data_IF_910755541256
#
_entry.id   IF_910755541256
#
_cell.length_a   1.000
_cell.length_b   1.000
_cell.length_c   1.000
_cell.angle_alpha   90.00
_cell.angle_beta   90.00
_cell.angle_gamma   90.00
#
_symmetry.space_group_name_H-M   'P 1'
#
loop_
_entity.id
_entity.type
_entity.pdbx_description
1 polymer ?
#
# COMPACT_ATOMS: atom_id res chain seq x y z
N UNK A 1 -39.06 20.49 72.97
CA UNK A 1 -39.14 20.81 71.67
C UNK A 1 -39.75 21.58 70.86
N UNK A 2 -39.16 22.80 70.85
CA UNK A 2 -40.10 23.47 69.51
C UNK A 2 -40.94 22.84 68.26
N UNK A 3 -41.83 22.68 67.54
CA UNK A 3 -42.23 22.14 67.01
C UNK A 3 -42.85 23.50 66.35
N UNK A 4 -42.78 23.61 65.02
CA UNK A 4 -43.62 23.88 63.77
C UNK A 4 -44.65 23.31 63.45
N UNK A 5 -45.57 23.25 63.03
CA UNK A 5 -46.66 23.04 62.34
C UNK A 5 -47.68 23.66 61.33
N UNK A 6 -47.48 23.23 60.10
CA UNK A 6 -47.97 23.98 58.91
C UNK A 6 -49.07 23.35 58.53
N UNK A 7 -50.45 23.84 58.98
CA UNK A 7 -51.63 22.73 58.23
C UNK A 7 -52.04 23.24 56.77
N UNK A 8 -52.73 22.76 56.17
CA UNK A 8 -54.09 22.73 54.93
C UNK A 8 -52.96 23.05 53.84
N UNK A 9 -51.79 22.10 53.51
CA UNK A 9 -51.17 22.29 52.30
C UNK A 9 -49.99 23.41 52.66
N UNK A 10 -49.90 24.11 53.73
CA UNK A 10 -48.67 25.54 53.59
C UNK A 10 -47.42 24.82 53.29
N UNK A 11 -46.86 25.77 52.65
CA UNK A 11 -45.26 25.65 52.26
C UNK A 11 -44.26 25.95 53.47
N UNK A 12 -43.32 25.56 53.67
CA UNK A 12 -41.88 26.74 54.11
C UNK A 12 -41.12 26.93 53.06
N UNK A 13 -41.38 27.92 52.92
CA UNK A 13 -40.82 29.20 52.19
C UNK A 13 -38.97 30.35 52.43
N UNK A 14 -38.23 29.87 51.64
CA UNK A 14 -37.36 30.80 51.82
C UNK A 14 -37.25 31.60 50.70
N UNK A 15 -36.71 32.75 50.89
CA UNK A 15 -36.32 33.87 50.04
C UNK A 15 -35.00 34.05 49.95
N UNK A 16 -34.51 34.25 49.00
CA UNK A 16 -33.09 35.02 48.63
C UNK A 16 -32.92 36.30 49.19
N UNK A 17 -31.50 37.20 49.13
CA UNK A 17 -31.52 37.95 50.19
C UNK A 17 -32.11 39.26 49.83
N UNK A 18 -32.36 39.25 48.41
CA UNK A 18 -32.92 40.05 47.50
C UNK A 18 -34.56 40.04 47.57
N UNK A 19 -34.94 38.94 47.65
CA UNK A 19 -36.53 38.44 48.00
C UNK A 19 -37.29 38.52 47.02
N UNK A 20 -36.25 38.39 45.60
CA UNK A 20 -36.46 38.03 43.93
C UNK A 20 -37.36 36.70 43.85
N UNK A 21 -36.52 35.98 44.42
CA UNK A 21 -37.23 34.22 44.19
C UNK A 21 -37.28 33.84 45.31
N UNK A 22 -37.88 32.76 45.35
CA UNK A 22 -38.33 31.87 46.74
C UNK A 22 -38.01 30.44 46.80
N UNK A 23 -37.50 29.49 47.34
CA UNK A 23 -37.60 27.67 47.41
C UNK A 23 -38.50 27.35 48.21
N UNK A 24 -39.56 26.45 47.92
CA UNK A 24 -40.30 26.24 48.65
C UNK A 24 -40.46 24.65 48.91
N UNK A 25 -40.81 24.12 50.21
CA UNK A 25 -40.90 23.07 50.75
C UNK A 25 -42.59 22.91 50.89
N UNK A 26 -43.50 22.15 50.11
CA UNK A 26 -44.62 21.89 50.44
C UNK A 26 -45.10 20.00 50.27
N UNK A 27 -46.19 19.76 51.36
CA UNK A 27 -46.15 18.08 50.66
C UNK A 27 -47.59 18.00 50.13
N UNK A 28 -47.01 17.13 49.21
CA UNK A 28 -48.49 16.63 48.74
C UNK A 28 -49.95 16.70 48.83
N UNK A 29 -50.70 16.87 47.98
CA UNK A 29 -52.45 16.87 48.55
C UNK A 29 -52.56 15.93 49.46
N UNK A 30 -51.81 14.66 48.97
CA UNK A 30 -52.59 13.42 50.21
C UNK A 30 -50.74 12.92 50.38
N UNK A 31 -50.50 12.07 51.37
CA UNK A 31 -49.51 11.26 52.20
C UNK A 31 -50.30 10.10 52.45
N UNK A 32 -49.49 9.07 52.09
CA UNK A 32 -50.08 8.18 52.67
C UNK A 32 -49.81 7.41 54.13
N UNK A 33 -48.58 7.92 54.31
CA UNK A 33 -48.12 8.09 55.93
C UNK A 33 -47.61 9.24 56.10
N UNK A 34 -47.34 8.91 57.52
CA UNK A 34 -46.54 10.21 58.15
C UNK A 34 -45.23 10.15 57.65
N UNK A 35 -43.99 10.92 56.73
CA UNK A 35 -43.04 10.91 56.02
C UNK A 35 -42.32 11.83 57.06
N UNK A 36 -40.68 11.27 57.42
CA UNK A 36 -39.57 12.60 58.21
C UNK A 36 -38.61 12.35 57.25
N UNK A 37 -38.25 13.23 56.86
CA UNK A 37 -36.83 13.44 56.15
C UNK A 37 -35.57 14.30 57.28
N UNK A 38 -34.83 13.21 57.59
CA UNK A 38 -33.54 13.75 58.21
C UNK A 38 -32.40 14.33 57.49
N UNK A 39 -32.11 15.77 57.82
CA UNK A 39 -31.35 15.98 56.89
C UNK A 39 -29.95 15.74 56.98
N UNK A 40 -28.87 15.50 56.30
CA UNK A 40 -27.60 15.12 56.23
C UNK A 40 -26.98 15.82 57.58
N UNK A 41 -25.88 15.12 58.19
CA UNK A 41 -24.86 16.06 59.26
C UNK A 41 -23.99 16.70 58.89
N UNK A 42 -23.77 16.41 57.43
CA UNK A 42 -22.43 17.78 56.85
C UNK A 42 -23.10 18.04 55.33
N UNK A 43 -22.55 19.42 55.00
CA UNK A 43 -23.24 20.09 53.71
C UNK A 43 -22.23 19.12 52.56
N UNK A 44 -21.65 18.31 52.60
CA UNK A 44 -21.32 17.20 51.17
C UNK A 44 -20.47 18.05 50.43
N UNK A 45 -19.70 17.75 49.61
CA UNK A 45 -18.52 18.50 48.55
C UNK A 45 -18.75 18.30 47.23
N UNK A 46 -18.49 18.93 46.47
CA UNK A 46 -18.57 19.29 45.14
C UNK A 46 -19.05 17.71 44.18
N UNK A 47 -20.45 17.87 43.29
CA UNK A 47 -20.72 17.05 42.90
C UNK A 47 -21.56 15.85 43.83
N UNK A 48 -22.21 16.79 45.02
CA UNK A 48 -23.11 15.56 45.93
C UNK A 48 -24.03 16.09 45.20
N UNK A 49 -25.15 14.98 45.60
CA UNK A 49 -26.50 15.04 45.26
C UNK A 49 -27.24 14.75 46.80
N UNK A 50 -27.98 15.16 46.88
CA UNK A 50 -29.25 14.28 48.20
C UNK A 50 -29.90 13.25 47.38
N UNK A 51 -29.88 12.22 48.17
CA UNK A 51 -30.50 11.44 47.97
C UNK A 51 -31.43 10.75 49.15
N UNK A 52 -32.36 9.78 49.12
CA UNK A 52 -32.93 9.22 50.26
C UNK A 52 -33.31 7.63 50.46
N UNK A 53 -33.26 7.50 51.39
CA UNK A 53 -33.34 5.80 51.63
C UNK A 53 -34.82 5.19 52.06
N UNK A 54 -34.98 4.14 51.71
CA UNK A 54 -36.24 3.64 51.96
C UNK A 54 -36.80 4.20 53.87
N UNK A 55 -36.01 4.37 54.32
CA UNK A 55 -36.47 5.15 55.65
C UNK A 55 -36.73 6.86 55.43
N UNK A 56 -36.76 7.43 54.44
CA UNK A 56 -36.70 8.67 54.37
C UNK A 56 -35.59 9.38 54.83
N UNK A 57 -34.57 8.74 55.33
CA UNK A 57 -33.06 9.81 55.55
C UNK A 57 -32.81 10.06 54.56
N UNK A 58 -32.27 11.47 54.14
CA UNK A 58 -31.38 12.14 53.44
C UNK A 58 -30.02 12.26 53.94
N UNK A 59 -28.94 11.55 52.51
CA UNK A 59 -27.80 11.61 52.83
C UNK A 59 -26.94 12.52 51.77
N UNK A 60 -26.17 13.04 51.87
CA UNK A 60 -25.44 13.39 50.37
C UNK A 60 -24.48 12.57 49.98
N UNK A 61 -24.33 12.50 48.63
CA UNK A 61 -24.19 11.15 47.37
C UNK A 61 -23.66 11.25 46.39
N UNK A 62 -22.40 11.02 46.26
CA UNK A 62 -21.73 11.66 45.16
C UNK A 62 -22.01 11.08 43.49
N UNK A 63 -22.38 12.31 42.81
CA UNK A 63 -22.91 11.50 41.73
C UNK A 63 -22.54 10.67 40.73
N UNK A 64 -21.31 10.40 40.93
CA UNK A 64 -20.77 9.46 40.34
C UNK A 64 -20.42 8.23 40.88
N UNK A 65 -21.10 8.18 42.05
CA UNK A 65 -21.72 7.05 42.48
C UNK A 65 -22.68 6.51 42.56
N UNK A 66 -23.60 7.11 41.88
CA UNK A 66 -25.07 6.95 41.24
C UNK A 66 -25.56 6.62 39.62
N UNK A 67 -24.44 6.83 38.94
CA UNK A 67 -24.06 6.86 37.35
C UNK A 67 -23.46 5.35 37.48
N UNK A 68 -24.29 4.44 37.67
CA UNK A 68 -23.62 3.28 37.81
C UNK A 68 -23.17 2.15 36.19
N UNK A 69 -23.72 3.16 35.09
CA UNK A 69 -23.43 2.55 33.65
C UNK A 69 -22.06 3.14 33.33
N UNK A 70 -20.88 3.85 34.13
CA UNK A 70 -20.17 3.81 33.65
C UNK A 70 -18.98 2.74 33.74
N UNK A 71 -18.43 2.76 32.70
CA UNK A 71 -17.40 1.52 32.54
C UNK A 71 -16.21 1.98 33.63
N UNK A 72 -15.56 1.80 34.67
CA UNK A 72 -14.83 1.77 35.43
C UNK A 72 -13.55 0.92 35.16
N UNK A 73 -12.48 1.82 33.88
CA UNK A 73 -11.73 0.95 33.37
C UNK A 73 -10.45 1.21 34.19
N UNK A 74 -9.81 -0.16 34.43
CA UNK A 74 -8.83 -0.44 35.16
C UNK A 74 -7.66 0.17 34.22
N UNK A 75 -6.49 0.85 35.21
CA UNK A 75 -5.73 2.02 34.02
C UNK A 75 -4.03 0.77 34.14
N UNK A 76 -4.37 -0.55 34.93
CA UNK A 76 -3.71 -1.60 34.72
C UNK A 76 -3.41 -2.40 33.57
N UNK A 77 -2.80 -2.65 32.64
CA UNK A 77 -2.76 -3.39 31.95
C UNK A 77 -2.59 -4.86 32.24
N UNK A 78 -3.43 -5.55 32.07
CA UNK A 78 -3.16 -7.16 32.23
C UNK A 78 -2.16 -7.75 31.76
N UNK A 79 -1.78 -8.31 32.06
CA UNK A 79 -0.88 -9.41 30.85
C UNK A 79 -1.03 -11.13 31.44
N UNK A 80 -1.42 -11.61 32.37
CA UNK A 80 -2.25 -12.54 33.42
C UNK A 80 -3.43 -13.49 33.07
N UNK A 81 -3.52 -14.28 33.20
CA UNK A 81 -5.01 -14.68 33.85
C UNK A 81 -5.13 -14.04 35.14
N UNK A 82 -6.51 -13.15 34.80
CA UNK A 82 -7.60 -13.08 36.20
C UNK A 82 -8.85 -13.49 36.24
N UNK A 83 -9.49 -13.12 37.08
CA UNK A 83 -10.65 -13.44 37.25
C UNK A 83 -11.15 -11.79 37.55
N UNK A 84 -12.19 -11.61 36.39
CA UNK A 84 -13.02 -10.06 35.92
C UNK A 84 -13.79 -10.08 36.95
N UNK A 85 -13.46 -8.47 37.57
CA UNK A 85 -14.79 -8.07 38.56
C UNK A 85 -16.08 -7.50 37.65
N UNK A 86 -17.56 -7.47 38.10
CA UNK A 86 -18.37 -6.59 37.06
C UNK A 86 -18.11 -5.17 37.78
N UNK A 87 -18.92 -4.46 36.53
CA UNK A 87 -18.95 -2.96 36.66
C UNK A 87 -17.68 -2.67 35.81
N UNK A 88 -16.63 -3.49 35.40
CA UNK A 88 -14.93 -2.99 35.15
C UNK A 88 -14.68 -3.12 33.47
N UNK A 89 -13.80 -2.30 33.57
CA UNK A 89 -13.06 -2.85 32.23
C UNK A 89 -11.64 -2.65 31.93
N UNK A 90 -11.20 -3.67 31.26
CA UNK A 90 -10.28 -4.12 31.18
C UNK A 90 -8.92 -3.57 30.19
N UNK A 91 -7.64 -3.32 30.12
CA UNK A 91 -6.97 -3.39 28.90
C UNK A 91 -6.49 -4.88 28.84
N UNK A 92 -6.20 -5.73 27.93
CA UNK A 92 -5.70 -7.01 28.04
C UNK A 92 -4.62 -6.90 26.55
N UNK A 93 -3.34 -7.33 27.75
CA UNK A 93 -2.21 -7.68 26.80
C UNK A 93 -1.46 -9.06 26.14
N UNK A 94 -1.89 -9.67 24.75
CA UNK A 94 -1.37 -11.00 24.68
C UNK A 94 -0.24 -10.99 23.70
N UNK A 95 0.51 -10.00 23.54
CA UNK A 95 1.79 -9.87 23.65
C UNK A 95 3.24 -10.84 23.67
N UNK A 96 2.41 -11.75 24.87
CA UNK A 96 3.72 -13.01 25.29
C UNK A 96 3.23 -14.17 25.15
N UNK A 97 2.13 -14.19 24.42
CA UNK A 97 1.23 -15.48 24.36
C UNK A 97 -0.68 -15.56 24.54
N UNK A 98 -1.16 -16.59 24.14
CA UNK A 98 -2.75 -16.55 24.55
C UNK A 98 -2.89 -16.22 26.18
N UNK A 99 -4.06 -15.33 26.26
CA UNK A 99 -4.36 -15.41 28.10
C UNK A 99 -5.58 -15.83 28.03
N UNK A 100 -5.92 -16.20 29.42
CA UNK A 100 -7.50 -16.19 29.50
C UNK A 100 -8.10 -15.29 31.07
N UNK A 101 -9.28 -14.83 30.57
CA UNK A 101 -9.81 -13.71 31.48
C UNK A 101 -11.28 -14.70 32.12
N UNK A 102 -11.56 -14.76 33.29
CA UNK A 102 -12.41 -15.67 33.98
C UNK A 102 -13.68 -14.67 34.74
N UNK A 103 -14.73 -15.06 33.63
CA UNK A 103 -16.01 -13.89 34.11
C UNK A 103 -15.75 -14.11 35.60
N UNK A 104 -17.18 -12.85 36.77
CA UNK A 104 -17.22 -13.03 37.65
C UNK A 104 -18.19 -14.17 37.73
N UNK A 105 -17.97 -14.97 38.79
CA UNK A 105 -18.69 -16.28 39.64
C UNK A 105 -20.09 -15.56 39.95
N UNK A 106 -21.10 -16.49 40.28
CA UNK A 106 -22.50 -16.33 40.55
C UNK A 106 -22.64 -14.39 40.10
N UNK A 107 -22.82 -14.04 38.90
CA UNK A 107 -23.06 -12.79 38.27
C UNK A 107 -25.16 -12.53 38.64
N UNK A 108 -25.23 -11.54 38.73
CA UNK A 108 -26.94 -10.94 38.97
C UNK A 108 -27.21 -10.50 37.55
N UNK A 109 -28.23 -10.40 36.99
CA UNK A 109 -28.92 -9.32 35.96
C UNK A 109 -28.38 -8.51 35.94
N UNK A 110 -27.46 -7.29 35.13
CA UNK A 110 -27.23 -6.18 34.68
C UNK A 110 -25.46 -6.34 35.47
N UNK A 111 -24.91 -7.11 35.62
CA UNK A 111 -23.66 -7.44 36.09
C UNK A 111 -22.84 -7.10 34.67
N UNK A 112 -21.89 -6.39 34.17
CA UNK A 112 -21.50 -6.16 33.35
C UNK A 112 -19.83 -6.56 33.27
N UNK A 113 -19.26 -6.43 32.05
CA UNK A 113 -17.43 -6.44 31.78
C UNK A 113 -17.21 -5.73 30.94
N UNK A 114 -16.26 -5.13 30.62
CA UNK A 114 -15.93 -4.40 29.32
C UNK A 114 -14.16 -5.04 28.95
N UNK A 115 -14.04 -5.39 28.03
CA UNK A 115 -12.48 -5.66 27.49
C UNK A 115 -12.26 -5.16 26.56
N UNK A 116 -10.80 -4.70 26.20
CA UNK A 116 -10.06 -4.03 25.01
C UNK A 116 -8.62 -4.70 24.97
N UNK A 117 -8.20 -5.10 23.71
CA UNK A 117 -6.84 -5.47 22.93
C UNK A 117 -6.05 -3.85 23.77
N UNK A 118 -5.16 -4.18 24.10
CA UNK A 118 -4.43 -3.03 24.58
C UNK A 118 -3.33 -2.99 23.53
N UNK A 119 -2.77 -4.60 22.88
CA UNK A 119 -1.62 -4.38 22.08
C UNK A 119 -1.82 -4.60 20.26
N UNK A 120 -3.47 -4.78 20.42
CA UNK A 120 -3.55 -4.92 18.61
C UNK A 120 -2.64 -6.87 18.47
N UNK A 121 -3.06 -8.06 19.74
CA UNK A 121 -2.48 -8.69 19.34
C UNK A 121 -3.92 -10.04 19.29
N UNK A 122 -5.15 -10.25 19.42
CA UNK A 122 -5.85 -11.01 19.66
C UNK A 122 -5.78 -11.90 18.10
N UNK A 123 -5.78 -11.24 17.92
CA UNK A 123 -5.53 -12.29 15.92
C UNK A 123 -4.50 -13.45 15.99
N UNK A 124 -3.31 -12.93 16.47
CA UNK A 124 -1.97 -13.77 17.24
C UNK A 124 -2.19 -14.61 18.13
N UNK A 125 -2.55 -14.13 19.18
CA UNK A 125 -2.99 -15.07 20.51
C UNK A 125 -3.80 -14.32 21.05
N UNK A 126 -4.70 -15.23 20.85
CA UNK A 126 -6.33 -15.44 21.34
C UNK A 126 -6.67 -15.10 22.95
N UNK A 127 -7.22 -14.17 23.05
CA UNK A 127 -8.37 -14.12 24.15
C UNK A 127 -8.81 -15.16 24.70
N UNK A 128 -8.91 -15.88 25.60
CA UNK A 128 -10.16 -16.68 25.83
C UNK A 128 -10.61 -15.84 27.09
N UNK A 129 -12.12 -16.04 27.01
CA UNK A 129 -13.09 -15.67 28.26
C UNK A 129 -13.92 -16.84 28.64
N UNK A 130 -13.71 -17.32 29.93
CA UNK A 130 -13.68 -18.54 30.79
C UNK A 130 -14.90 -18.20 31.26
N UNK A 131 -16.38 -18.53 31.18
CA UNK A 131 -17.29 -18.70 31.65
C UNK A 131 -17.29 -18.79 33.10
N UNK A 132 -17.17 -19.43 33.82
CA UNK A 132 -16.81 -19.04 34.96
C UNK A 132 -18.33 -20.15 35.73
N UNK A 133 -18.52 -21.29 34.44
CA UNK A 133 -19.51 -21.75 35.16
C UNK A 133 -21.12 -20.95 34.67
N UNK A 134 -21.00 -19.80 34.00
CA UNK A 134 -22.15 -19.63 33.24
C UNK A 134 -22.09 -19.71 31.79
N UNK A 135 -23.48 -19.57 31.20
CA UNK A 135 -23.41 -19.43 29.80
C UNK A 135 -22.96 -17.96 29.37
N UNK A 136 -22.05 -18.19 27.72
CA UNK A 136 -22.20 -17.12 27.27
C UNK A 136 -22.94 -17.02 25.82
N UNK A 137 -23.55 -16.41 25.42
CA UNK A 137 -24.51 -16.58 24.41
C UNK A 137 -25.65 -17.79 24.15
N UNK A 138 -25.89 -18.42 25.46
CA UNK A 138 -27.00 -19.09 25.56
C UNK A 138 -26.25 -20.72 25.67
N UNK A 139 -24.53 -20.43 25.46
CA UNK A 139 -23.65 -21.81 25.04
C UNK A 139 -22.42 -22.12 26.56
N UNK A 140 -22.97 -23.06 27.17
CA UNK A 140 -21.93 -23.63 28.32
C UNK A 140 -20.70 -24.13 27.62
N UNK A 141 -19.85 -22.97 27.09
CA UNK A 141 -18.60 -22.82 26.27
C UNK A 141 -18.05 -21.60 26.54
N UNK A 142 -16.55 -21.78 26.63
CA UNK A 142 -15.64 -20.52 26.89
C UNK A 142 -16.10 -19.58 24.95
N UNK A 143 -15.54 -18.64 25.67
CA UNK A 143 -15.76 -17.48 24.04
C UNK A 143 -14.08 -16.86 23.74
N UNK A 144 -13.69 -17.22 22.55
CA UNK A 144 -12.30 -16.55 21.86
C UNK A 144 -12.67 -15.42 21.46
N UNK A 145 -11.67 -14.33 21.20
CA UNK A 145 -11.49 -13.15 21.14
C UNK A 145 -10.37 -13.53 19.80
N UNK A 146 -10.19 -13.20 18.64
CA UNK A 146 -9.50 -13.63 17.75
C UNK A 146 -8.98 -12.69 16.74
N UNK A 147 -9.71 -11.38 17.61
CA UNK A 147 -9.71 -9.98 16.42
C UNK A 147 -9.07 -9.15 17.05
N UNK A 148 -7.65 -8.94 16.33
CA UNK A 148 -6.73 -7.58 16.61
C UNK A 148 -7.49 -6.06 16.59
N UNK A 149 -7.55 -5.39 18.04
CA UNK A 149 -8.09 -4.09 18.37
C UNK A 149 -9.37 -4.51 18.30
N UNK A 150 -10.04 -5.71 19.18
CA UNK A 150 -11.43 -6.07 19.11
C UNK A 150 -11.67 -5.22 20.56
N UNK A 151 -12.69 -4.17 21.00
CA UNK A 151 -13.43 -3.98 21.96
C UNK A 151 -14.68 -4.21 22.21
N UNK A 152 -15.18 -5.48 23.39
CA UNK A 152 -16.43 -5.96 23.65
C UNK A 152 -16.84 -5.60 25.07
N UNK A 153 -18.13 -5.58 25.17
CA UNK A 153 -18.73 -5.50 26.52
C UNK A 153 -19.82 -6.54 26.35
N UNK A 154 -19.43 -7.26 27.76
CA UNK A 154 -20.33 -8.37 28.12
C UNK A 154 -21.78 -8.07 29.19
N UNK A 155 -22.33 -7.94 28.97
CA UNK A 155 -24.04 -7.78 29.84
C UNK A 155 -24.30 -9.32 30.53
N UNK A 156 -24.62 -9.81 31.77
CA UNK A 156 -25.21 -11.21 32.66
C UNK A 156 -26.96 -10.49 32.39
N UNK A 157 -27.71 -11.66 31.45
CA UNK A 157 -28.90 -11.33 31.66
C UNK A 157 -29.50 -12.51 32.54
N UNK A 158 -29.30 -13.95 32.52
CA UNK A 158 -30.27 -14.57 33.10
C UNK A 158 -29.38 -15.98 32.97
N UNK A 159 -29.79 -17.12 33.70
CA UNK A 159 -29.02 -18.27 33.66
C UNK A 159 -29.58 -18.95 32.52
N UNK A 160 -30.42 -18.92 31.31
CA UNK A 160 -30.41 -19.42 30.71
C UNK A 160 -29.35 -18.77 28.94
N UNK A 161 -29.10 -17.51 28.97
CA UNK A 161 -28.33 -17.27 27.89
C UNK A 161 -27.08 -16.73 28.44
N UNK A 162 -27.06 -16.48 30.25
CA UNK A 162 -25.68 -16.04 30.41
C UNK A 162 -25.31 -14.52 30.12
N UNK A 163 -24.13 -14.42 29.73
CA UNK A 163 -23.29 -13.25 29.35
C UNK A 163 -23.81 -13.18 28.14
N UNK A 164 -24.34 -12.35 27.68
CA UNK A 164 -24.30 -11.65 25.92
C UNK A 164 -23.32 -10.96 25.55
N UNK A 165 -22.84 -10.56 24.15
CA UNK A 165 -21.92 -9.60 23.91
C UNK A 165 -22.96 -8.43 23.59
N UNK A 166 -22.63 -7.11 24.11
CA UNK A 166 -24.19 -5.76 23.91
C UNK A 166 -22.91 -4.89 22.95
N UNK A 167 -21.72 -4.70 22.93
CA UNK A 167 -21.08 -4.27 22.13
C UNK A 167 -19.84 -4.87 21.66
N UNK A 168 -19.70 -5.08 20.19
CA UNK A 168 -18.34 -5.82 19.95
C UNK A 168 -18.42 -4.74 18.54
N UNK A 169 -16.84 -4.32 18.78
CA UNK A 169 -15.99 -3.16 18.16
C UNK A 169 -14.60 -3.57 17.98
N UNK A 170 -14.22 -3.72 16.67
CA UNK A 170 -12.60 -3.44 16.36
C UNK A 170 -12.78 -2.22 15.99
N UNK A 171 -11.61 -1.55 16.40
CA UNK A 171 -10.87 -0.49 15.97
C UNK A 171 -10.26 -1.21 14.80
N UNK A 172 -10.35 -0.86 13.21
CA UNK A 172 -9.74 -1.42 12.24
C UNK A 172 -8.67 -0.45 12.10
N UNK A 173 -8.05 -0.49 10.97
CA UNK A 173 -6.32 -0.41 11.19
C UNK A 173 -6.52 0.84 11.35
N UNK A 174 -5.59 1.69 12.49
CA UNK A 174 -5.10 2.64 12.32
C UNK A 174 -4.07 3.31 12.05
N UNK A 175 -4.30 4.89 11.75
CA UNK A 175 -3.72 5.50 10.51
C UNK A 175 -3.99 5.44 9.31
N UNK A 176 -3.39 6.16 7.97
CA UNK A 176 -3.95 6.69 6.74
C UNK A 176 -4.48 5.28 5.78
N UNK A 177 -5.89 5.18 5.31
CA UNK A 177 -5.67 3.75 4.67
C UNK A 177 -5.00 3.26 3.90
N UNK A 178 -4.88 3.81 3.21
CA UNK A 178 -3.55 3.81 1.77
C UNK A 178 -1.94 4.74 2.09
N UNK A 179 -1.20 4.22 1.46
CA UNK A 179 -0.30 4.23 1.28
C UNK A 179 0.47 5.83 1.15
N UNK A 180 1.47 6.37 2.47
CA UNK A 180 1.77 7.53 2.25
C UNK A 180 3.42 7.62 1.70
N UNK A 181 3.77 8.72 0.79
CA UNK A 181 5.38 8.80 0.29
C UNK A 181 5.91 9.73 0.19
N UNK A 182 6.59 10.09 0.07
CA UNK A 182 7.68 11.21 -0.24
C UNK A 182 8.35 11.31 -1.37
N UNK A 183 9.51 11.80 -1.90
CA UNK A 183 10.36 11.51 -3.29
C UNK A 183 10.27 11.38 -4.70
N UNK A 184 11.00 12.05 -5.50
CA UNK A 184 11.08 12.47 -6.60
C UNK A 184 9.96 13.37 -6.75
N UNK A 185 9.33 13.62 -8.37
CA UNK A 185 8.49 14.26 -8.41
C UNK A 185 7.21 14.28 -8.40
N UNK A 186 6.22 14.64 -7.74
CA UNK A 186 5.16 14.40 -7.15
C UNK A 186 3.89 14.88 -8.26
N UNK A 187 2.78 14.25 -8.68
CA UNK A 187 1.96 15.14 -9.39
C UNK A 187 0.72 14.14 -8.98
N UNK A 188 -1.00 14.71 -9.24
CA UNK A 188 -2.00 13.77 -8.52
C UNK A 188 -2.88 13.14 -9.73
N UNK A 189 -3.59 12.62 -9.83
CA UNK A 189 -4.34 12.45 -10.74
C UNK A 189 -5.47 11.90 -10.20
N UNK A 190 -6.83 12.45 -10.32
CA UNK A 190 -7.75 11.31 -9.60
C UNK A 190 -7.85 11.02 -7.90
N UNK A 191 -7.61 9.74 -7.79
CA UNK A 191 -7.47 9.36 -6.17
C UNK A 191 -5.83 8.81 -6.35
N UNK A 192 -4.69 8.74 -7.15
CA UNK A 192 -3.70 8.53 -7.20
C UNK A 192 -2.76 10.00 -7.30
N UNK A 193 -1.66 9.54 -5.96
CA UNK A 193 -0.19 10.14 -5.99
C UNK A 193 0.58 9.32 -6.89
N UNK A 194 1.21 10.13 -8.16
CA UNK A 194 2.36 9.62 -8.84
C UNK A 194 3.58 10.45 -8.63
N UNK A 195 4.79 9.38 -8.34
CA UNK A 195 5.82 9.60 -8.00
C UNK A 195 7.03 9.77 -9.34
N UNK A 196 6.89 10.06 -9.69
CA UNK A 196 8.15 10.36 -10.69
C UNK A 196 9.86 10.46 -10.82
N UNK A 197 10.31 9.54 -10.96
CA UNK A 197 12.15 9.45 -10.83
C UNK A 197 12.78 9.97 -12.29
N UNK A 198 13.40 10.41 -12.59
CA UNK A 198 14.46 10.44 -13.72
C UNK A 198 15.49 10.25 -13.75
N UNK A 199 16.57 9.85 -12.30
CA UNK A 199 17.61 9.85 -11.42
C UNK A 199 17.57 9.10 -10.61
N UNK A 200 18.58 8.74 -9.67
CA UNK A 200 18.98 8.02 -8.47
C UNK A 200 18.02 8.81 -7.56
N UNK A 201 17.41 8.34 -6.59
CA UNK A 201 16.12 8.91 -5.67
C UNK A 201 16.15 8.35 -4.24
N UNK A 202 15.22 8.28 -3.54
CA UNK A 202 14.56 7.52 -2.63
C UNK A 202 13.03 7.78 -2.58
N UNK A 203 12.57 6.89 -3.04
CA UNK A 203 11.06 6.71 -2.30
C UNK A 203 10.39 6.53 -0.59
N UNK A 204 10.79 7.40 -0.20
CA UNK A 204 10.43 6.94 1.58
C UNK A 204 8.78 6.81 1.83
N UNK A 205 8.51 5.55 2.44
CA UNK A 205 7.52 5.53 2.71
C UNK A 205 7.41 5.53 3.57
N UNK A 206 6.23 6.69 4.55
CA UNK A 206 5.56 7.65 5.91
C UNK A 206 4.79 6.59 6.26
N UNK A 207 3.82 6.31 5.55
CA UNK A 207 2.76 5.05 6.08
C UNK A 207 2.50 3.82 5.29
N UNK A 208 2.48 2.87 5.46
CA UNK A 208 2.57 1.98 4.34
C UNK A 208 0.46 1.11 4.04
N UNK A 209 -0.50 2.58 4.50
CA UNK A 209 -1.63 2.03 4.56
C UNK A 209 -2.22 0.41 5.57
N UNK A 210 -3.28 0.31 5.12
CA UNK A 210 -3.98 -0.66 6.24
C UNK A 210 -4.88 -1.31 5.49
N UNK A 211 -5.41 -2.51 6.50
CA UNK A 211 -6.13 -3.32 5.40
C UNK A 211 -7.97 -2.67 5.10
N UNK A 212 -8.39 -1.59 6.08
CA UNK A 212 -9.64 -1.11 4.58
C UNK A 212 -9.22 0.10 3.77
N UNK A 213 -7.82 -0.05 3.38
CA UNK A 213 -7.33 0.73 1.74
C UNK A 213 -6.11 -0.51 1.53
N UNK A 214 -5.18 0.21 1.01
CA UNK A 214 -4.05 -0.61 0.52
C UNK A 214 -2.73 -0.18 0.86
N UNK A 215 -1.63 -1.33 0.96
CA UNK A 215 -0.37 -1.60 1.27
C UNK A 215 0.45 -1.70 0.16
N UNK A 216 -0.25 -1.17 -1.13
CA UNK A 216 1.03 -2.13 -2.19
C UNK A 216 0.75 -0.64 -3.23
N UNK A 217 1.86 -0.63 -3.89
CA UNK A 217 2.19 0.56 -4.92
C UNK A 217 2.13 -0.15 -6.25
N UNK A 218 1.78 0.36 -6.90
CA UNK A 218 1.67 -0.06 -8.49
C UNK A 218 3.42 0.53 -9.21
N UNK A 219 3.92 0.12 -10.08
CA UNK A 219 5.14 0.76 -10.36
C UNK A 219 5.41 0.18 -12.11
N UNK A 220 6.17 1.37 -12.39
CA UNK A 220 7.17 1.46 -14.13
C UNK A 220 8.52 1.29 -13.93
N UNK A 221 9.01 0.68 -14.30
CA UNK A 221 10.50 0.56 -13.82
C UNK A 221 11.28 0.00 -15.45
N UNK A 222 11.66 1.54 -16.05
CA UNK A 222 12.54 1.27 -17.39
C UNK A 222 13.74 1.18 -17.26
N UNK A 223 14.37 0.69 -17.43
CA UNK A 223 16.05 0.48 -17.38
C UNK A 223 16.93 1.44 -18.48
N UNK A 224 17.89 1.91 -18.63
CA UNK A 224 18.71 1.95 -19.74
C UNK A 224 19.05 1.62 -20.79
N UNK A 225 18.50 2.12 -22.24
CA UNK A 225 18.37 1.52 -23.53
C UNK A 225 20.18 0.90 -23.84
N UNK A 226 20.03 0.18 -24.69
CA UNK A 226 22.02 -0.26 -25.20
C UNK A 226 22.09 0.76 -26.51
N UNK A 227 23.06 0.82 -26.32
CA UNK A 227 23.40 1.99 -27.43
C UNK A 227 23.90 1.23 -28.87
N UNK A 228 23.25 1.95 -30.32
CA UNK A 228 23.57 1.22 -31.45
C UNK A 228 25.08 1.39 -31.46
N UNK A 229 25.65 0.06 -32.89
CA UNK A 229 26.78 0.32 -33.08
C UNK A 229 27.05 2.10 -33.66
N UNK A 230 27.89 2.28 -33.65
CA UNK A 230 28.49 4.08 -34.05
C UNK A 230 29.19 4.06 -35.47
N UNK A 231 29.54 2.17 -36.05
CA UNK A 231 30.16 2.25 -37.38
C UNK A 231 29.33 1.81 -38.41
N UNK A 232 29.71 1.58 -39.62
CA UNK A 232 29.46 1.30 -40.67
C UNK A 232 28.35 -0.35 -40.48
N UNK A 233 27.44 -0.22 -40.99
CA UNK A 233 26.43 -1.38 -40.97
C UNK A 233 26.13 -1.79 -39.40
N UNK A 234 26.28 -1.14 -38.34
CA UNK A 234 26.17 -1.67 -36.99
C UNK A 234 24.77 -2.03 -36.90
N UNK A 235 24.67 -2.79 -35.98
CA UNK A 235 23.20 -3.23 -35.51
C UNK A 235 22.50 -1.90 -34.19
N UNK A 236 21.56 -1.97 -34.20
CA UNK A 236 20.66 -1.18 -33.64
C UNK A 236 20.63 -1.36 -32.18
N UNK A 237 20.52 -0.43 -31.02
CA UNK A 237 20.79 -1.41 -29.54
C UNK A 237 19.22 -1.67 -29.04
N UNK A 238 19.04 -2.74 -28.06
CA UNK A 238 18.12 -2.85 -27.41
C UNK A 238 17.87 -1.74 -26.83
N UNK A 239 16.15 -1.84 -26.44
CA UNK A 239 15.59 -1.16 -25.64
C UNK A 239 16.07 -1.41 -23.96
N UNK A 240 15.80 -0.67 -22.93
CA UNK A 240 16.24 -1.45 -21.85
C UNK A 240 14.79 -2.11 -20.86
N UNK A 241 15.06 -2.77 -20.23
CA UNK A 241 13.64 -3.58 -20.19
C UNK A 241 13.23 -2.50 -19.37
N UNK A 242 11.54 -2.90 -19.20
CA UNK A 242 10.77 -2.70 -18.98
C UNK A 242 9.38 -3.54 -17.89
N UNK A 243 9.46 -3.40 -16.77
CA UNK A 243 8.97 -3.84 -16.11
C UNK A 243 7.41 -3.35 -15.14
N UNK A 244 6.23 -3.88 -15.23
CA UNK A 244 5.06 -2.97 -14.74
C UNK A 244 4.19 -4.04 -14.60
N UNK A 245 3.53 -3.16 -13.45
CA UNK A 245 2.25 -3.71 -12.65
C UNK A 245 0.59 -2.94 -13.05
N UNK A 246 1.09 -1.91 -13.42
CA UNK A 246 0.30 -1.04 -14.23
C UNK A 246 -0.64 -1.05 -15.41
N UNK A 247 -1.86 -1.79 -15.81
CA UNK A 247 -2.94 -1.72 -15.02
C UNK A 247 -3.49 -2.98 -14.24
N UNK A 248 -2.23 -3.42 -13.88
CA UNK A 248 -2.96 -5.44 -14.12
C UNK A 248 -2.82 -5.93 -12.31
N UNK A 249 -3.89 -6.78 -12.45
CA UNK A 249 -4.27 -7.10 -11.26
C UNK A 249 -3.45 -8.63 -11.04
N UNK A 250 -2.76 -8.98 -12.59
CA UNK A 250 -2.34 -10.67 -12.55
C UNK A 250 -0.60 -10.21 -11.82
N UNK A 251 0.00 -9.15 -11.85
CA UNK A 251 1.11 -9.07 -11.24
C UNK A 251 1.22 -8.87 -9.85
N UNK A 252 0.29 -7.98 -9.09
CA UNK A 252 -0.12 -7.27 -7.94
C UNK A 252 0.47 -5.95 -8.01
N UNK A 253 0.35 -5.16 -7.58
CA UNK A 253 1.28 -4.08 -7.00
C UNK A 253 2.67 -4.69 -6.01
N UNK A 254 3.37 -3.51 -5.69
CA UNK A 254 4.71 -4.16 -5.13
C UNK A 254 4.14 -3.47 -3.31
N UNK A 255 4.20 -4.91 -2.70
CA UNK A 255 3.40 -4.66 -0.96
C UNK A 255 4.91 -3.96 -0.25
N UNK A 256 4.70 -2.49 0.19
CA UNK A 256 5.52 -1.98 0.87
C UNK A 256 4.88 -1.81 2.37
N UNK A 257 6.12 -1.71 3.26
CA UNK A 257 6.26 -0.97 4.78
C UNK A 257 6.63 0.52 4.98
N UNK A 258 6.62 0.78 6.06
CA UNK A 258 7.01 2.21 6.30
C UNK A 258 8.50 2.62 6.33
N UNK A 259 9.11 2.48 5.61
CA UNK A 259 10.54 2.78 5.39
C UNK A 259 10.95 3.62 3.78
N UNK A 260 12.90 3.34 3.84
CA UNK A 260 12.96 4.21 2.31
C UNK A 260 13.52 3.02 1.89
N UNK A 261 12.86 3.15 0.34
CA UNK A 261 13.31 2.44 -0.91
C UNK A 261 14.50 3.47 -1.94
N UNK A 262 15.72 2.71 -1.69
CA UNK A 262 16.44 3.04 -3.05
C UNK A 262 15.69 2.93 -4.09
N UNK A 263 16.13 4.13 -5.31
CA UNK A 263 15.78 4.32 -6.14
C UNK A 263 17.09 4.23 -7.45
N UNK A 264 17.05 3.46 -8.17
CA UNK A 264 18.19 3.75 -8.87
C UNK A 264 17.80 3.56 -10.63
N UNK A 265 18.08 4.74 -11.45
CA UNK A 265 17.74 5.07 -12.69
C UNK A 265 18.95 4.61 -13.84
N UNK A 266 19.15 3.61 -14.42
CA UNK A 266 19.69 3.29 -14.95
C UNK A 266 20.32 4.06 -16.24
N UNK A 267 21.68 4.95 -16.36
CA UNK A 267 21.84 5.25 -17.32
C UNK A 267 21.70 4.17 -18.71
N UNK A 268 21.48 5.30 -20.30
CA UNK A 268 21.63 4.58 -21.47
C UNK A 268 22.89 4.02 -21.51
N UNK A 269 23.22 2.91 -22.66
CA UNK A 269 24.70 3.22 -22.63
C UNK A 269 25.64 3.76 -23.47
N UNK A 270 26.85 4.16 -22.90
CA UNK A 270 28.10 4.81 -23.88
C UNK A 270 28.09 3.83 -25.15
N UNK A 271 29.01 4.18 -25.77
CA UNK A 271 28.84 3.55 -27.44
C UNK A 271 29.68 2.75 -27.23
N UNK A 272 28.83 1.26 -27.76
CA UNK A 272 28.86 -0.09 -27.86
C UNK A 272 29.24 -0.73 -26.94
N UNK A 273 28.14 0.08 -25.50
CA UNK A 273 28.13 -0.62 -24.27
C UNK A 273 26.63 -1.09 -24.53
N UNK A 274 26.06 -1.83 -23.24
CA UNK A 274 24.76 -2.24 -23.28
C UNK A 274 24.47 -1.06 -22.07
N UNK A 275 23.07 -0.69 -21.65
CA UNK A 275 22.23 0.26 -20.86
C UNK A 275 22.57 -0.77 -19.47
N UNK A 276 22.77 0.25 -18.40
CA UNK A 276 22.46 0.30 -16.97
C UNK A 276 21.21 0.05 -16.34
N UNK A 277 21.02 -1.17 -15.62
CA UNK A 277 19.92 -1.51 -14.80
C UNK A 277 19.07 -0.83 -14.55
N UNK A 278 17.80 -0.50 -14.26
CA UNK A 278 17.17 0.63 -13.29
C UNK A 278 16.35 -0.55 -12.24
N UNK A 279 16.16 -0.12 -10.68
CA UNK A 279 15.79 -0.79 -9.66
C UNK A 279 15.04 -0.16 -8.94
N UNK A 280 13.83 -0.74 -8.37
CA UNK A 280 12.87 -0.10 -7.20
C UNK A 280 12.70 -1.10 -6.18
N UNK A 281 13.39 -1.48 -5.50
CA UNK A 281 13.10 -2.12 -4.15
C UNK A 281 13.79 -3.89 -4.66
N UNK A 282 13.07 -4.84 -4.68
CA UNK A 282 13.35 -6.30 -5.24
C UNK A 282 12.54 -6.14 -6.95
N UNK A 283 12.58 -5.35 -7.66
CA UNK A 283 11.88 -4.66 -9.09
C UNK A 283 13.30 -4.81 -9.73
N UNK A 284 13.98 -5.34 -10.44
CA UNK A 284 15.19 -4.84 -11.45
C UNK A 284 14.25 -5.12 -12.60
N UNK A 285 14.51 -4.25 -13.56
CA UNK A 285 14.64 -3.82 -15.27
C UNK A 285 16.49 -4.02 -15.90
N UNK A 286 16.47 -5.16 -16.30
CA UNK A 286 17.85 -4.77 -17.25
C UNK A 286 18.03 -3.62 -18.09
N UNK A 287 19.22 -3.63 -18.09
CA UNK A 287 19.45 -3.11 -19.12
C UNK A 287 19.54 -3.37 -20.94
N UNK A 288 19.31 -2.44 -21.80
CA UNK A 288 19.07 -2.82 -23.08
C UNK A 288 20.62 -3.18 -23.26
N UNK A 289 20.78 -4.56 -24.57
CA UNK A 289 21.87 -5.23 -25.17
C UNK A 289 22.35 -4.00 -26.32
N UNK A 290 23.23 -3.62 -26.67
CA UNK A 290 24.25 -3.02 -27.02
C UNK A 290 24.03 -3.57 -28.94
N UNK A 291 23.60 -2.91 -29.67
CA UNK A 291 24.02 -3.72 -31.10
C UNK A 291 25.17 -3.85 -31.66
N UNK A 292 25.46 -4.95 -32.25
CA UNK A 292 26.46 -5.48 -33.05
C UNK A 292 27.19 -4.72 -33.74
N UNK A 293 28.22 -4.73 -34.21
CA UNK A 293 29.64 -4.42 -35.03
C UNK A 293 29.41 -5.19 -35.90
N UNK A 294 29.61 -4.41 -37.24
CA UNK A 294 29.86 -5.32 -38.56
C UNK A 294 30.43 -6.82 -38.55
N UNK A 295 29.80 -7.82 -38.83
CA UNK A 295 30.37 -8.88 -38.67
C UNK A 295 30.35 -9.21 -37.56
N UNK A 296 29.57 -8.73 -36.15
CA UNK A 296 29.53 -9.08 -34.56
C UNK A 296 27.65 -9.57 -34.61
N UNK A 297 27.59 -10.28 -33.45
CA UNK A 297 26.25 -10.76 -33.18
C UNK A 297 25.76 -9.18 -32.33
N UNK A 298 24.56 -9.19 -31.51
CA UNK A 298 24.08 -7.87 -30.91
C UNK A 298 24.13 -8.39 -29.87
N UNK A 299 24.08 -7.53 -28.79
CA UNK A 299 24.53 -8.13 -27.39
C UNK A 299 23.12 -8.40 -26.43
N UNK A 300 23.09 -9.25 -25.25
CA UNK A 300 21.76 -9.56 -24.97
C UNK A 300 21.55 -8.77 -23.70
N UNK A 301 20.17 -8.11 -23.49
CA UNK A 301 19.93 -7.03 -22.33
C UNK A 301 18.49 -7.39 -21.57
N UNK A 302 17.73 -6.74 -21.49
CA UNK A 302 16.03 -6.19 -20.75
C UNK A 302 15.40 -6.81 -22.16
N UNK A 303 15.97 -5.96 -23.59
CA UNK A 303 15.76 -6.25 -24.60
C UNK A 303 16.98 -6.13 -25.54
N UNK A 304 17.39 -7.49 -26.42
CA UNK A 304 18.51 -7.41 -27.40
C UNK A 304 18.75 -6.58 -28.26
N UNK A 305 20.46 -6.07 -28.48
CA UNK A 305 20.77 -5.33 -29.51
C UNK A 305 20.43 -5.88 -30.93
N UNK A 306 20.40 -5.52 -32.32
CA UNK A 306 20.43 -6.18 -33.11
C UNK A 306 22.00 -6.47 -33.72
N UNK A 307 22.04 -7.76 -34.50
CA UNK A 307 23.04 -8.20 -35.09
C UNK A 307 23.66 -7.12 -36.23
N UNK A 308 25.05 -7.04 -36.46
CA UNK A 308 25.64 -6.01 -37.48
C UNK A 308 25.49 -6.58 -38.79
N UNK A 309 25.54 -5.84 -40.13
CA UNK A 309 25.52 -6.00 -41.03
C UNK A 309 26.67 -7.27 -41.85
N UNK A 310 25.96 -7.96 -42.64
CA UNK A 310 27.05 -8.74 -43.45
C UNK A 310 27.93 -8.22 -44.39
N UNK A 311 28.73 -8.95 -45.11
CA UNK A 311 28.80 -8.96 -46.72
C UNK A 311 28.76 -10.64 -46.96
N UNK A 312 29.15 -10.29 -48.50
CA UNK A 312 29.53 -11.71 -49.19
C UNK A 312 30.55 -12.17 -49.03
N UNK A 313 31.34 -12.25 -48.34
CA UNK A 313 32.46 -12.73 -47.47
C UNK A 313 32.27 -13.19 -45.93
N UNK A 314 30.79 -13.18 -45.73
CA UNK A 314 30.24 -13.51 -43.89
C UNK A 314 30.23 -15.27 -43.96
N UNK A 315 30.85 -15.40 -43.71
CA UNK A 315 30.85 -17.01 -43.37
C UNK A 315 29.69 -17.41 -42.61
N UNK A 316 28.92 -16.51 -41.94
CA UNK A 316 27.40 -16.55 -41.14
C UNK A 316 27.02 -15.57 -40.67
N UNK A 317 25.27 -15.73 -40.55
CA UNK A 317 24.16 -15.01 -40.07
C UNK A 317 25.16 -14.21 -38.83
N UNK A 318 24.97 -13.02 -38.64
CA UNK A 318 25.00 -11.76 -37.51
C UNK A 318 23.29 -12.33 -36.69
N UNK A 319 23.27 -12.36 -35.06
CA UNK A 319 22.09 -13.05 -34.67
C UNK A 319 22.09 -11.61 -33.83
N UNK A 320 20.99 -11.10 -33.92
CA UNK A 320 20.07 -10.33 -33.10
C UNK A 320 20.51 -10.93 -31.43
N UNK A 321 20.56 -9.99 -30.37
CA UNK A 321 21.07 -10.20 -28.83
C UNK A 321 19.36 -10.94 -27.97
N UNK A 322 20.02 -11.75 -27.42
CA UNK A 322 18.66 -12.26 -26.51
C UNK A 322 18.06 -11.07 -25.81
N UNK A 323 16.66 -10.88 -25.69
CA UNK A 323 16.15 -10.18 -24.67
C UNK A 323 15.55 -11.04 -23.74
N UNK A 324 14.79 -10.73 -22.60
CA UNK A 324 14.21 -10.99 -21.59
C UNK A 324 15.83 -11.60 -20.29
N UNK A 325 16.68 -10.68 -20.64
CA UNK A 325 17.68 -11.69 -20.40
C UNK A 325 18.59 -10.58 -18.59
N UNK A 326 18.45 -10.88 -17.70
CA UNK A 326 18.02 -12.14 -17.25
C UNK A 326 16.55 -12.46 -17.20
N UNK A 327 16.39 -13.61 -17.08
CA UNK A 327 14.88 -14.11 -17.54
C UNK A 327 14.24 -13.70 -16.49
N UNK A 328 12.77 -12.68 -16.58
CA UNK A 328 12.09 -12.73 -15.60
C UNK A 328 10.72 -12.99 -16.31
N UNK A 329 9.57 -12.80 -15.61
CA UNK A 329 7.66 -13.03 -15.82
C UNK A 329 7.29 -11.84 -15.33
N UNK A 330 6.33 -11.11 -16.07
CA UNK A 330 6.34 -10.94 -17.63
C UNK A 330 8.12 -10.70 -18.28
N UNK A 331 7.76 -10.95 -19.29
CA UNK A 331 8.79 -10.82 -19.77
C UNK A 331 9.51 -9.54 -20.08
N UNK A 332 10.66 -8.77 -20.33
CA UNK A 332 10.86 -7.30 -19.64
C UNK A 332 11.37 -6.79 -21.33
N UNK A 333 11.15 -7.91 -22.12
CA UNK A 333 11.84 -7.27 -23.34
C UNK A 333 11.93 -7.86 -24.68
N UNK A 334 11.96 -7.85 -25.55
CA UNK A 334 12.29 -8.92 -26.68
C UNK A 334 13.77 -8.87 -27.35
N UNK A 335 13.99 -10.19 -28.71
CA UNK A 335 15.18 -10.31 -28.96
C UNK A 335 15.35 -8.94 -30.19
N UNK A 336 16.55 -8.48 -30.22
CA UNK A 336 17.19 -7.98 -31.11
C UNK A 336 16.85 -8.88 -32.79
N UNK A 337 17.22 -7.95 -34.03
CA UNK A 337 16.51 -9.02 -35.23
C UNK A 337 17.98 -9.27 -35.74
N UNK A 338 18.09 -10.09 -36.66
CA UNK A 338 19.07 -11.05 -36.95
C UNK A 338 20.02 -10.45 -38.77
N UNK A 339 21.38 -10.32 -38.75
CA UNK A 339 21.69 -10.37 -39.99
C UNK A 339 21.75 -11.65 -40.69
N UNK A 340 20.73 -12.52 -41.87
CA UNK A 340 21.19 -13.30 -42.51
C UNK A 340 22.65 -12.92 -43.88
N UNK A 341 23.31 -14.38 -43.70
CA UNK A 341 24.38 -14.17 -44.60
C UNK A 341 23.74 -13.91 -46.61
N UNK A 342 24.96 -13.20 -47.29
CA UNK A 342 24.46 -12.87 -48.10
C UNK A 342 25.55 -13.26 -48.92
N UNK A 343 25.38 -14.02 -49.96
CA UNK A 343 26.83 -14.61 -50.94
C UNK A 343 27.14 -13.57 -52.03
N UNK A 344 26.35 -12.45 -51.77
CA UNK A 344 26.96 -11.67 -53.01
C UNK A 344 26.64 -9.96 -52.94
N UNK A 345 26.09 -9.97 -51.45
CA UNK A 345 26.32 -8.20 -51.64
C UNK A 345 26.39 -7.95 -50.30
N UNK A 346 25.85 -6.86 -49.57
CA UNK A 346 26.25 -6.18 -48.68
C UNK A 346 24.81 -5.61 -47.81
N UNK A 347 24.61 -6.05 -46.41
CA UNK A 347 23.33 -5.88 -45.54
C UNK A 347 23.54 -4.81 -44.60
N UNK A 348 23.03 -3.64 -43.97
CA UNK A 348 22.74 -3.02 -43.42
C UNK A 348 22.30 -4.05 -41.90
N UNK A 349 22.60 -3.12 -40.79
CA UNK A 349 22.00 -3.85 -39.55
C UNK A 349 21.15 -3.85 -39.50
N UNK A 350 20.83 -5.09 -38.64
CA UNK A 350 19.16 -5.16 -38.11
C UNK A 350 18.99 -4.00 -36.47
N UNK A 351 17.83 -3.84 -36.46
CA UNK A 351 17.42 -3.55 -35.78
C UNK A 351 17.09 -3.81 -34.09
N UNK A 352 17.23 -3.02 -33.28
CA UNK A 352 17.21 -3.81 -31.84
C UNK A 352 16.07 -4.16 -31.03
N UNK A 353 15.58 -4.83 -30.30
CA UNK A 353 14.43 -5.30 -29.73
C UNK A 353 13.55 -4.17 -29.02
N UNK A 354 12.39 -3.89 -28.88
CA UNK A 354 11.50 -3.46 -27.93
C UNK A 354 10.96 -4.14 -27.21
N UNK A 355 9.79 -3.58 -26.23
CA UNK A 355 9.27 -4.54 -25.19
C UNK A 355 7.58 -4.91 -25.70
N UNK A 356 7.36 -4.27 -26.87
CA UNK A 356 6.40 -4.44 -27.56
C UNK A 356 6.69 -5.13 -28.94
N UNK A 357 7.61 -5.83 -29.72
CA UNK A 357 8.27 -6.31 -30.19
C UNK A 357 9.33 -6.59 -30.52
N UNK A 358 10.00 -7.58 -31.42
CA UNK A 358 11.64 -7.95 -31.68
C UNK A 358 12.01 -7.00 -32.91
N UNK A 359 13.47 -6.78 -32.73
CA UNK A 359 14.24 -6.18 -33.60
C UNK A 359 14.05 -6.47 -35.30
N UNK A 360 13.61 -5.59 -36.34
CA UNK A 360 13.39 -6.08 -37.58
C UNK A 360 14.83 -6.54 -38.05
N UNK A 361 14.84 -7.61 -38.84
CA UNK A 361 15.71 -8.35 -39.67
C UNK A 361 16.39 -7.49 -40.37
N UNK A 362 17.78 -7.46 -40.89
CA UNK A 362 18.06 -6.96 -42.24
C UNK A 362 17.23 -7.59 -43.10
N UNK A 363 17.31 -6.43 -44.22
CA UNK A 363 15.88 -7.25 -45.29
C UNK A 363 17.25 -7.58 -46.12
N UNK A 364 16.60 -8.82 -46.79
CA UNK A 364 17.53 -9.68 -48.28
C UNK A 364 17.42 -8.75 -49.28
N UNK A 365 17.79 -8.94 -49.97
CA UNK A 365 17.15 -8.08 -51.53
C UNK A 365 18.04 -8.38 -52.16
N UNK A 366 17.88 -8.82 -53.50
CA UNK A 366 18.81 -9.33 -54.48
C UNK A 366 18.99 -7.84 -55.27
N UNK A 367 20.61 -7.21 -55.11
CA UNK A 367 21.23 -6.16 -56.12
C UNK A 367 22.77 -5.71 -55.14
N UNK A 368 23.02 -5.06 -55.57
CA UNK A 368 24.27 -3.85 -56.21
C UNK A 368 23.71 -2.81 -54.92
N UNK A 369 23.47 -2.64 -54.34
CA UNK A 369 22.74 -1.38 -53.62
C UNK A 369 22.97 -1.57 -52.33
N UNK A 370 23.17 0.02 -51.53
CA UNK A 370 23.18 0.05 -50.34
C UNK A 370 21.95 -1.01 -49.12
N UNK A 371 23.03 -1.31 -48.26
CA UNK A 371 22.01 -2.13 -47.73
C UNK A 371 21.48 -1.28 -46.57
N UNK A 372 19.96 -0.92 -46.88
CA UNK A 372 19.31 -0.42 -45.49
C UNK A 372 19.39 -0.88 -44.30
N UNK A 373 19.73 -0.09 -43.34
CA UNK A 373 19.26 -0.74 -41.55
C UNK A 373 17.92 -1.08 -41.75
N UNK A 374 17.34 -1.77 -40.83
CA UNK A 374 15.94 -2.01 -40.68
C UNK A 374 15.75 -1.49 -39.12
N UNK A 375 14.34 -1.69 -39.17
CA UNK A 375 13.55 -0.65 -38.09
C UNK A 375 14.01 -1.62 -36.73
N UNK A 376 14.04 -0.89 -35.55
CA UNK A 376 13.37 -1.06 -33.99
C UNK A 376 12.35 -1.67 -33.92
N UNK A 377 12.31 -2.62 -32.56
CA UNK A 377 11.13 -3.40 -32.18
C UNK A 377 10.16 -1.82 -31.58
N UNK A 378 9.06 -2.31 -31.54
CA UNK A 378 8.15 -1.72 -31.18
C UNK A 378 8.24 -1.19 -29.65
N UNK A 379 8.15 -0.17 -28.85
CA UNK A 379 7.57 0.15 -27.33
C UNK A 379 6.31 -0.44 -27.27
N UNK A 380 6.02 -0.15 -25.55
CA UNK A 380 4.51 -0.16 -25.40
C UNK A 380 3.82 0.78 -24.73
N UNK A 381 2.64 1.26 -24.63
CA UNK A 381 2.44 2.26 -23.92
C UNK A 381 1.82 1.83 -22.67
N UNK A 382 2.00 3.23 -21.57
CA UNK A 382 1.58 2.93 -20.09
C UNK A 382 0.95 4.40 -20.17
N UNK A 383 -0.35 3.85 -19.28
CA UNK A 383 -0.78 4.79 -18.79
C UNK A 383 -0.66 5.21 -16.94
N UNK A 384 0.12 4.37 -15.99
CA UNK A 384 0.46 4.69 -14.34
C UNK A 384 0.99 6.36 -14.87
N UNK A 385 1.50 7.13 -15.49
CA UNK A 385 1.19 8.68 -14.92
C UNK A 385 0.27 9.70 -15.78
N UNK A 386 -1.10 8.47 -15.60
CA UNK A 386 -2.39 9.15 -15.91
C UNK A 386 -2.39 10.02 -17.38
N UNK A 387 -1.28 9.62 -18.55
CA UNK A 387 -1.51 9.67 -20.05
C UNK A 387 -0.62 8.51 -20.41
N UNK A 388 -1.44 7.77 -21.75
CA UNK A 388 -0.60 6.83 -22.15
C UNK A 388 0.85 7.47 -22.83
N UNK A 389 1.88 6.98 -22.37
CA UNK A 389 3.04 7.03 -23.21
C UNK A 389 3.57 6.24 -23.48
N UNK A 390 4.18 6.01 -24.84
CA UNK A 390 4.96 4.83 -25.17
C UNK A 390 6.57 4.79 -24.87
N UNK A 391 7.12 3.59 -24.08
CA UNK A 391 8.63 3.83 -24.20
C UNK A 391 9.22 2.35 -24.03
N UNK A 392 10.55 2.32 -23.80
CA UNK A 392 11.05 1.16 -24.63
C UNK A 392 10.86 0.53 -26.28
N UNK A 393 11.30 1.51 -26.44
CA UNK A 393 11.30 1.20 -28.62
C UNK A 393 13.05 0.74 -28.27
N UNK A 394 12.99 -0.13 -29.42
CA UNK A 394 14.29 -0.34 -29.77
C UNK A 394 14.93 0.06 -31.35
N UNK A 395 16.29 0.61 -30.69
CA UNK A 395 17.00 1.37 -32.08
C UNK A 395 17.46 1.01 -33.23
N UNK A 396 16.94 1.91 -34.36
CA UNK A 396 17.17 1.10 -35.70
C UNK A 396 18.45 0.71 -36.43
N UNK A 397 18.65 -0.31 -37.28
CA UNK A 397 20.03 -0.62 -37.56
C UNK A 397 21.10 0.10 -38.05
N UNK A 398 22.02 0.26 -38.30
CA UNK A 398 22.80 1.15 -39.21
C UNK A 398 22.51 0.82 -40.75
N UNK A 399 23.02 1.99 -41.82
CA UNK A 399 23.01 0.70 -43.06
C UNK A 399 24.46 0.88 -43.70
N UNK A 400 25.16 0.07 -44.59
CA UNK A 400 26.09 -0.09 -45.38
C UNK A 400 26.00 0.33 -46.83
N UNK A 401 27.10 1.72 -47.28
CA UNK A 401 26.97 2.03 -49.09
C UNK A 401 28.38 0.82 -49.28
N UNK A 402 28.60 0.46 -50.19
CA UNK A 402 29.98 -0.60 -50.90
C UNK A 402 30.61 0.56 -51.79
N UNK A 403 29.93 1.63 -52.81
CA UNK A 403 30.60 2.17 -53.56
C UNK A 403 30.84 3.66 -53.07
N UNK A 404 31.40 3.69 -51.93
CA UNK A 404 31.98 5.27 -51.86
C UNK A 404 31.22 6.51 -51.77
N UNK A 405 31.00 7.66 -51.71
CA UNK A 405 30.61 8.63 -50.87
C UNK A 405 29.42 9.26 -52.62
N UNK A 406 29.58 8.81 -53.04
CA UNK A 406 27.94 8.75 -54.77
C UNK A 406 27.58 7.98 -54.96
N UNK A 407 27.32 6.64 -54.33
CA UNK A 407 26.18 5.82 -54.73
C UNK A 407 25.34 5.34 -53.46
N UNK A 408 24.25 5.96 -53.94
CA UNK A 408 22.98 6.10 -53.47
C UNK A 408 23.25 5.32 -51.57
N UNK A 409 22.82 6.64 -51.11
CA UNK A 409 22.70 6.70 -49.58
C UNK A 409 21.60 5.55 -48.63
N UNK A 410 22.04 4.41 -48.59
CA UNK A 410 21.01 3.58 -47.60
C UNK A 410 20.95 4.57 -46.16
N UNK A 411 19.34 5.07 -46.55
CA UNK A 411 19.04 5.07 -45.06
C UNK A 411 19.12 4.03 -43.81
N UNK A 412 19.72 4.72 -42.80
CA UNK A 412 19.54 3.81 -41.26
C UNK A 412 18.21 3.42 -41.10
N UNK A 413 17.54 2.43 -40.56
CA UNK A 413 16.64 1.95 -40.24
C UNK A 413 16.17 3.27 -38.87
N UNK A 414 14.85 3.03 -38.88
CA UNK A 414 13.99 4.19 -37.95
C UNK A 414 13.75 3.18 -36.72
N UNK A 415 13.82 4.25 -35.76
CA UNK A 415 13.65 3.39 -34.67
C UNK A 415 12.34 3.38 -34.26
N UNK A 416 12.14 2.15 -33.04
CA UNK A 416 10.38 1.69 -32.46
C UNK A 416 10.04 3.09 -31.64
N UNK A 417 9.04 2.89 -31.81
CA UNK A 417 8.08 3.74 -31.28
C UNK A 417 8.57 3.76 -29.41
N UNK A 418 8.66 4.90 -28.41
CA UNK A 418 9.11 4.58 -27.67
C UNK A 418 10.26 5.05 -26.78
N UNK A 419 11.47 5.40 -27.74
CA UNK A 419 12.76 5.85 -27.34
C UNK A 419 13.80 5.36 -28.09
N UNK A 420 13.60 4.64 -29.06
CA UNK A 420 14.90 3.89 -29.79
C UNK A 420 15.33 5.32 -30.55
N UNK A 421 17.06 4.89 -30.64
CA UNK A 421 17.71 5.86 -31.51
C UNK A 421 17.28 5.38 -32.55
N UNK A 422 17.52 6.55 -34.07
CA UNK A 422 17.50 6.08 -35.44
C UNK A 422 19.21 5.45 -35.62
N UNK A 423 19.66 4.21 -36.42
CA UNK A 423 20.49 4.02 -36.88
C UNK A 423 21.11 5.15 -37.78
N UNK A 424 22.51 5.00 -37.34
CA UNK A 424 23.96 5.59 -38.36
C UNK A 424 23.27 5.59 -39.98
N UNK A 425 23.50 6.43 -40.78
CA UNK A 425 23.79 6.59 -42.36
C UNK A 425 24.75 7.29 -42.59
N UNK A 426 24.98 7.14 -43.77
CA UNK A 426 26.59 7.40 -44.19
C UNK A 426 26.38 8.74 -44.57
N UNK A 427 25.35 9.23 -44.08
CA UNK A 427 25.33 10.49 -43.73
C UNK A 427 25.97 11.19 -42.71
N UNK A 428 26.14 10.57 -41.85
CA UNK A 428 26.56 10.77 -40.56
C UNK A 428 25.41 11.02 -39.17
N UNK A 429 24.12 10.90 -39.78
CA UNK A 429 23.57 10.85 -39.29
C UNK A 429 22.62 10.07 -38.38
N UNK A 430 22.93 9.63 -36.83
CA UNK A 430 22.50 8.91 -35.83
C UNK A 430 21.90 9.93 -35.23
N UNK A 431 20.92 9.58 -34.33
CA UNK A 431 20.10 10.44 -33.37
C UNK A 431 20.17 9.60 -32.65
N UNK A 432 20.78 9.98 -31.14
CA UNK A 432 20.60 9.02 -29.86
C UNK A 432 18.50 9.01 -29.50
N UNK A 433 18.37 8.04 -29.03
CA UNK A 433 17.38 7.86 -28.40
C UNK A 433 17.00 8.59 -27.73
N UNK A 434 15.55 9.30 -27.44
CA UNK A 434 14.62 9.75 -26.52
C UNK A 434 14.58 8.89 -25.39
N UNK A 435 14.88 9.55 -23.93
CA UNK A 435 14.37 9.30 -22.76
C UNK A 435 13.24 8.91 -22.27
#
# INVERSE_FOLDING_TARGET
MAEIRIRNQGKITVQDADSSNEVSLQAPSTVASNQEFTLPSTSGSANNIITTNASGVLSMTDINTLITSDIAWQSTVQYNNITLESGKGYFINTTAGPTTMTLPSSPSAGDFVALKDYAGTFGTNKLTIDRNGSNIQGLAANSDLTTDRASVVLVYVDSTEGWLYTVENNVGDLGPPYVAATGGTITTSGDFKIHTFTGDGTFTVTAAGNSSGSNTVDYLVVAGGGAGYCGVAGGGGGAGGHRESFPNPATGGLSVSAQAYPIQVGSGGAANTNGEPSIFSSITSAGGGSGGNYLSNGSAGGSGGGGGGTDGNAPSNTTGGAGNTPPVSPPQGNNGGSTPAHPTGTLGGSGGGGIGSVGVNAPTGPGTGAGSGAAGGNGTASSINASPVTRAGGGGGGNRSYDGPSSGSGAGGPAGPGGGGKGGGTDGTATNGTA
#
